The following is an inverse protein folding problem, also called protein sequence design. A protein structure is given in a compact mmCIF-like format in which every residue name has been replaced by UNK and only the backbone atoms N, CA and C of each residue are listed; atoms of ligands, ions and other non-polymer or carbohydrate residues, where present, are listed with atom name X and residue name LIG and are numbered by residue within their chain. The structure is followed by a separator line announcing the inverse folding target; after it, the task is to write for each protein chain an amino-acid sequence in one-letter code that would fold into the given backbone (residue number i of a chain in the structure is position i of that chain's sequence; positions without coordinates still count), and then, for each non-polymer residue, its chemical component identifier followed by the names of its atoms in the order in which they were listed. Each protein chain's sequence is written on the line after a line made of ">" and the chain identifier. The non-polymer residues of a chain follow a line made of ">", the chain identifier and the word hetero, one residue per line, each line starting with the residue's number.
data_IF_864582144685
#
_entry.id   IF_864582144685
#
_cell.length_a   1.000
_cell.length_b   1.000
_cell.length_c   1.000
_cell.angle_alpha   90.00
_cell.angle_beta   90.00
_cell.angle_gamma   90.00
#
_symmetry.space_group_name_H-M   'P 1'
#
loop_
_entity.id
_entity.type
_entity.pdbx_description
1 polymer ?
#
# COMPACT_ATOMS: atom_id res chain seq x y z
N UNK A 1 65.95 -19.82 -31.73
CA UNK A 1 64.72 -18.76 -32.27
C UNK A 1 64.00 -17.55 -32.44
N UNK A 2 64.82 -16.49 -32.08
CA UNK A 2 64.23 -15.47 -31.71
C UNK A 2 65.16 -14.77 -32.76
N UNK A 3 64.23 -14.36 -33.95
CA UNK A 3 65.39 -13.72 -35.25
C UNK A 3 64.42 -12.15 -34.57
N UNK A 4 65.77 -11.27 -34.04
CA UNK A 4 65.71 -9.93 -34.54
C UNK A 4 64.42 -8.67 -34.94
N UNK A 5 63.16 -8.73 -33.69
CA UNK A 5 62.50 -7.77 -33.81
C UNK A 5 63.05 -6.29 -34.02
N UNK A 6 62.37 -6.16 -35.07
CA UNK A 6 62.93 -4.26 -35.21
C UNK A 6 62.64 -3.35 -33.82
N UNK A 7 63.37 -2.75 -33.83
CA UNK A 7 63.08 -1.64 -32.75
C UNK A 7 61.48 -0.98 -32.47
N UNK A 8 61.01 -0.71 -33.47
CA UNK A 8 59.58 -0.36 -34.60
C UNK A 8 58.58 -1.33 -33.54
N UNK A 9 59.12 -2.89 -34.10
CA UNK A 9 57.73 -3.94 -33.82
C UNK A 9 57.56 -4.11 -32.09
N UNK A 10 58.81 -4.17 -31.46
CA UNK A 10 59.00 -3.96 -30.06
C UNK A 10 58.06 -2.98 -29.30
N UNK A 11 58.40 -1.88 -29.43
CA UNK A 11 57.99 -0.33 -29.20
C UNK A 11 56.16 -0.79 -29.51
N UNK A 12 55.87 -1.16 -30.64
CA UNK A 12 54.15 -1.28 -31.05
C UNK A 12 53.30 -2.43 -30.15
N UNK A 13 54.17 -3.54 -29.52
CA UNK A 13 53.96 -4.60 -28.95
C UNK A 13 53.84 -4.15 -27.59
N UNK A 14 54.93 -3.16 -27.04
CA UNK A 14 54.72 -2.77 -25.46
C UNK A 14 53.77 -1.41 -25.40
N UNK A 15 53.45 -0.89 -26.28
CA UNK A 15 52.41 -0.13 -26.53
C UNK A 15 50.95 -0.99 -25.94
N UNK A 16 50.96 -1.73 -27.31
CA UNK A 16 49.78 -3.08 -27.21
C UNK A 16 49.17 -3.28 -25.92
N UNK A 17 50.67 -3.89 -25.07
CA UNK A 17 50.27 -4.17 -23.57
C UNK A 17 50.02 -3.55 -23.09
N UNK A 18 50.18 -2.37 -23.05
CA UNK A 18 50.23 -1.18 -21.77
C UNK A 18 49.02 -0.84 -22.20
N UNK A 19 47.92 -0.93 -23.37
CA UNK A 19 46.34 -0.60 -23.72
C UNK A 19 46.09 -1.41 -23.34
N UNK A 20 46.17 -3.01 -23.59
CA UNK A 20 45.44 -4.37 -22.91
C UNK A 20 45.69 -4.14 -21.48
N UNK A 21 46.64 -3.99 -20.91
CA UNK A 21 46.84 -3.87 -19.36
C UNK A 21 45.55 -2.50 -18.80
N UNK A 22 45.60 -1.36 -19.60
CA UNK A 22 44.67 -0.59 -19.09
C UNK A 22 43.79 -0.66 -19.01
N UNK A 23 42.78 -1.24 -19.91
CA UNK A 23 41.34 -1.65 -20.37
C UNK A 23 41.18 -3.19 -18.91
N UNK A 24 42.25 -3.65 -18.82
CA UNK A 24 41.75 -4.92 -17.85
C UNK A 24 41.90 -4.28 -17.07
N UNK A 25 42.52 -3.54 -16.44
CA UNK A 25 42.52 -2.43 -14.76
C UNK A 25 41.17 -1.64 -14.77
N UNK A 26 40.38 -1.24 -15.78
CA UNK A 26 39.61 -0.70 -16.09
C UNK A 26 38.23 -1.34 -15.74
N UNK A 27 38.81 -3.08 -16.81
CA UNK A 27 37.63 -3.68 -16.20
C UNK A 27 37.63 -5.05 -15.35
N UNK A 28 38.71 -4.97 -14.33
CA UNK A 28 38.52 -5.53 -13.29
C UNK A 28 38.25 -4.60 -11.74
N UNK A 29 39.03 -3.56 -11.53
CA UNK A 29 38.88 -2.78 -11.02
C UNK A 29 37.68 -1.67 -10.93
N UNK A 30 37.65 -1.14 -11.93
CA UNK A 30 36.48 0.18 -12.14
C UNK A 30 35.34 -0.19 -11.92
N UNK A 31 34.69 -1.41 -13.00
CA UNK A 31 33.65 -1.79 -13.11
C UNK A 31 32.95 -2.07 -12.01
N UNK A 32 33.44 -3.24 -11.83
CA UNK A 32 33.10 -3.66 -10.75
C UNK A 32 32.25 -2.60 -9.19
N UNK A 33 33.19 -1.87 -8.99
CA UNK A 33 32.76 -0.55 -8.19
C UNK A 33 31.71 0.14 -8.68
N UNK A 34 31.03 0.13 -10.25
CA UNK A 34 30.82 1.43 -10.57
C UNK A 34 29.09 0.50 -10.51
N UNK A 35 28.92 -0.72 -10.79
CA UNK A 35 28.21 -1.65 -10.82
C UNK A 35 27.61 -2.13 -9.60
N UNK A 36 28.60 -2.03 -8.30
CA UNK A 36 27.87 -2.11 -7.03
C UNK A 36 27.25 -0.55 -6.75
N UNK A 37 28.08 0.34 -6.50
CA UNK A 37 26.96 1.85 -6.43
C UNK A 37 25.80 1.93 -7.06
N UNK A 38 25.99 1.59 -8.55
CA UNK A 38 24.70 1.34 -8.53
C UNK A 38 24.13 0.68 -8.43
N UNK A 39 23.99 -0.77 -7.80
CA UNK A 39 22.99 -1.56 -7.10
C UNK A 39 22.80 -0.59 -6.09
N UNK A 40 23.74 -0.45 -5.11
CA UNK A 40 22.91 -0.14 -3.95
C UNK A 40 22.20 1.22 -4.28
N UNK A 41 22.07 2.49 -5.17
CA UNK A 41 21.45 3.27 -5.02
C UNK A 41 20.29 2.40 -5.75
N UNK A 42 20.26 1.93 -6.74
CA UNK A 42 18.72 1.04 -6.90
C UNK A 42 17.97 0.75 -5.91
N UNK A 43 18.57 -0.17 -5.35
CA UNK A 43 18.23 -0.72 -3.99
C UNK A 43 17.59 0.00 -2.82
N UNK A 44 18.40 1.07 -2.63
CA UNK A 44 18.07 2.15 -1.50
C UNK A 44 16.81 2.90 -2.10
N UNK A 45 16.79 3.42 -3.57
CA UNK A 45 15.33 4.12 -3.93
C UNK A 45 14.43 3.09 -3.92
N UNK A 46 14.84 1.75 -4.52
CA UNK A 46 13.05 0.83 -4.45
C UNK A 46 13.23 0.58 -2.64
N UNK A 47 13.99 0.65 -1.72
CA UNK A 47 13.77 0.44 -0.67
C UNK A 47 12.85 1.64 0.33
N UNK A 48 13.02 2.98 -0.50
CA UNK A 48 12.59 4.19 -0.29
C UNK A 48 10.95 4.55 -0.42
N UNK A 49 11.12 3.88 -1.80
CA UNK A 49 9.84 3.80 -2.34
C UNK A 49 8.63 2.99 -1.36
N UNK A 50 9.08 2.18 -1.17
CA UNK A 50 8.46 0.78 -0.60
C UNK A 50 8.18 1.54 0.97
N UNK A 51 8.96 2.19 1.48
CA UNK A 51 8.59 2.73 2.57
C UNK A 51 7.81 3.84 2.31
N UNK A 52 7.41 4.53 1.57
CA UNK A 52 6.65 5.94 1.68
C UNK A 52 5.03 5.20 1.20
N UNK A 53 5.21 4.09 0.12
CA UNK A 53 4.21 3.30 -0.21
C UNK A 53 3.45 2.47 0.72
N UNK A 54 4.37 2.15 1.67
CA UNK A 54 3.90 1.72 3.14
C UNK A 54 3.16 2.71 4.28
N UNK A 55 3.89 3.50 4.54
CA UNK A 55 3.72 4.55 4.97
C UNK A 55 2.20 5.21 4.56
N UNK A 56 2.29 5.54 3.53
CA UNK A 56 0.97 6.18 2.44
C UNK A 56 -0.18 5.13 3.14
N UNK A 57 -0.23 3.85 2.97
CA UNK A 57 -1.63 2.71 3.27
C UNK A 57 -1.32 2.98 4.34
N UNK A 58 -0.57 2.79 5.29
CA UNK A 58 -0.72 2.76 6.43
C UNK A 58 -1.48 4.34 6.96
N UNK A 59 -1.29 5.33 6.71
CA UNK A 59 -2.13 6.35 7.15
C UNK A 59 -3.40 6.47 6.23
N UNK A 60 -3.61 5.63 5.21
CA UNK A 60 -5.00 5.88 4.87
C UNK A 60 -5.76 5.16 5.61
N UNK A 61 -5.22 3.91 6.06
CA UNK A 61 -6.28 2.25 6.62
C UNK A 61 -6.30 3.34 7.67
N UNK A 62 -4.95 4.17 8.62
CA UNK A 62 -5.64 4.40 10.22
C UNK A 62 -6.69 5.81 9.57
N UNK A 63 -6.80 6.31 8.49
CA UNK A 63 -8.47 7.08 8.68
C UNK A 63 -9.48 6.33 8.51
N UNK A 64 -9.37 5.30 7.97
CA UNK A 64 -10.69 4.55 7.37
C UNK A 64 -11.04 4.03 8.81
N UNK A 65 -10.16 3.78 9.59
CA UNK A 65 -10.51 3.06 10.79
C UNK A 65 -11.48 4.30 11.86
N UNK A 66 -10.35 5.57 11.75
CA UNK A 66 -10.66 6.61 12.67
C UNK A 66 -12.36 6.85 12.16
N UNK A 67 -12.80 6.95 10.75
CA UNK A 67 -13.91 7.01 10.26
C UNK A 67 -14.65 5.89 10.98
N UNK A 68 -14.21 4.81 10.73
CA UNK A 68 -15.38 3.87 11.19
C UNK A 68 -16.01 4.05 12.82
N UNK A 69 -14.63 4.38 13.25
CA UNK A 69 -14.53 4.68 14.96
C UNK A 69 -15.48 5.51 15.43
N UNK A 70 -15.31 6.98 14.85
CA UNK A 70 -15.87 8.40 15.07
C UNK A 70 -17.85 8.16 14.53
N UNK A 71 -18.22 7.17 13.24
CA UNK A 71 -19.53 6.65 12.79
C UNK A 71 -19.84 6.09 13.88
N UNK A 72 -19.06 4.78 14.49
CA UNK A 72 -20.16 3.78 15.74
C UNK A 72 -19.61 4.74 16.96
N UNK A 73 -18.99 5.62 17.17
CA UNK A 73 -19.08 6.58 18.55
C UNK A 73 -20.52 7.54 18.13
N UNK A 74 -20.80 8.24 17.47
CA UNK A 74 -21.74 9.30 16.79
C UNK A 74 -23.01 8.42 17.17
N UNK A 75 -23.59 7.34 16.46
CA UNK A 75 -24.14 6.59 16.50
C UNK A 75 -24.42 6.09 17.74
N UNK A 76 -23.60 5.82 18.62
CA UNK A 76 -23.87 5.39 20.48
C UNK A 76 -24.50 6.72 21.01
N UNK A 77 -23.88 7.96 20.56
CA UNK A 77 -23.95 8.83 21.46
C UNK A 77 -24.94 10.25 20.98
N UNK A 78 -25.19 10.26 19.97
CA UNK A 78 -25.93 11.30 18.68
C UNK A 78 -26.37 11.16 17.99
N UNK A 79 -27.84 9.67 17.76
CA UNK A 79 -28.18 8.81 16.63
C UNK A 79 -29.32 10.04 15.59
N UNK A 80 -29.33 10.91 16.67
CA UNK A 80 -30.04 12.26 15.96
C UNK A 80 -29.33 12.14 14.51
N UNK A 81 -27.70 12.67 15.25
CA UNK A 81 -27.28 13.88 13.88
C UNK A 81 -26.39 12.46 13.17
N UNK A 82 -26.89 11.12 12.95
CA UNK A 82 -25.59 10.08 12.79
C UNK A 82 -25.75 10.01 11.20
N UNK A 83 -27.21 10.39 10.37
CA UNK A 83 -27.00 10.72 9.15
C UNK A 83 -26.47 11.79 8.39
N UNK A 84 -26.80 13.03 9.02
CA UNK A 84 -25.91 13.97 8.63
C UNK A 84 -24.39 13.54 8.66
N UNK A 85 -23.70 12.76 10.28
CA UNK A 85 -22.64 12.55 9.66
C UNK A 85 -21.91 12.32 9.02
N UNK A 86 -22.39 10.64 8.38
CA UNK A 86 -22.37 9.60 7.42
C UNK A 86 -22.35 10.41 5.98
N UNK A 87 -23.24 11.18 5.98
CA UNK A 87 -22.97 12.42 4.67
C UNK A 87 -22.45 13.37 4.64
N UNK A 88 -21.79 13.45 5.72
CA UNK A 88 -20.32 14.47 5.57
C UNK A 88 -19.12 13.87 5.97
N UNK A 89 -18.84 12.54 6.39
CA UNK A 89 -17.78 11.61 6.17
C UNK A 89 -17.41 11.22 4.65
N UNK A 90 -18.98 10.95 3.86
CA UNK A 90 -18.71 10.29 2.64
C UNK A 90 -18.05 11.75 1.50
N UNK A 91 -18.44 12.79 1.98
CA UNK A 91 -18.08 13.86 1.04
C UNK A 91 -16.96 14.37 1.41
N UNK A 92 -16.80 14.17 2.12
CA UNK A 92 -15.02 14.77 2.51
C UNK A 92 -14.27 13.89 2.68
N UNK A 93 -14.55 12.50 1.70
CA UNK A 93 -13.26 11.83 2.08
C UNK A 93 -13.54 10.95 0.86
N UNK A 94 -12.69 11.60 -0.67
CA UNK A 94 -13.63 11.19 -1.88
C UNK A 94 -13.04 9.51 -2.15
N UNK A 95 -11.94 8.87 -1.24
CA UNK A 95 -11.59 7.84 -0.94
C UNK A 95 -12.46 6.65 -0.88
N UNK A 96 -13.42 7.10 0.04
CA UNK A 96 -14.47 6.36 0.66
C UNK A 96 -15.04 6.03 -0.84
N UNK A 97 -15.71 5.23 -1.11
CA UNK A 97 -16.60 4.21 -2.12
C UNK A 97 -18.18 4.10 -1.14
N UNK A 98 -18.25 3.56 -0.26
CA UNK A 98 -19.64 2.99 0.20
C UNK A 98 -19.26 3.16 1.94
N UNK A 99 -20.42 3.88 3.00
CA UNK A 99 -20.65 3.56 4.45
C UNK A 99 -22.12 2.95 4.22
N UNK A 100 -22.04 1.78 4.94
CA UNK A 100 -22.93 0.85 5.01
C UNK A 100 -23.54 0.78 6.79
N UNK A 101 -24.54 0.78 7.28
CA UNK A 101 -24.80 0.60 8.50
C UNK A 101 -26.28 -0.30 8.65
N UNK A 102 -25.66 -1.81 9.18
CA UNK A 102 -26.96 -2.44 9.32
C UNK A 102 -27.57 -2.99 10.52
N UNK A 103 -28.73 -2.90 10.85
CA UNK A 103 -29.26 -2.83 12.18
C UNK A 103 -29.45 -3.76 11.98
N UNK A 104 -28.75 -4.99 13.05
CA UNK A 104 -28.86 -6.78 13.91
C UNK A 104 -30.75 -6.86 13.82
N UNK A 105 -31.13 -6.07 14.59
CA UNK A 105 -32.48 -6.15 15.63
C UNK A 105 -33.53 -5.78 14.56
N UNK A 106 -33.65 -5.04 13.61
CA UNK A 106 -34.46 -4.35 12.40
C UNK A 106 -34.65 -4.81 11.11
N UNK A 107 -32.88 -5.09 10.81
CA UNK A 107 -33.15 -5.42 9.28
C UNK A 107 -32.45 -4.21 8.46
N UNK A 108 -32.50 -2.65 9.16
CA UNK A 108 -32.75 -1.45 8.52
C UNK A 108 -31.67 -1.14 8.22
N UNK A 109 -31.46 -0.75 6.95
CA UNK A 109 -29.61 -0.59 6.59
C UNK A 109 -30.01 1.52 5.75
N UNK A 110 -29.04 1.85 6.25
CA UNK A 110 -28.58 3.16 6.05
C UNK A 110 -27.15 2.67 5.59
N UNK A 111 -27.48 3.62 4.30
CA UNK A 111 -26.53 3.44 3.09
C UNK A 111 -26.35 5.02 2.99
N UNK A 112 -24.79 5.31 2.60
CA UNK A 112 -24.17 6.63 1.67
C UNK A 112 -23.22 6.00 0.77
N UNK A 113 -23.49 6.21 -0.04
CA UNK A 113 -22.26 6.43 -1.78
C UNK A 113 -21.59 7.34 -2.25
N UNK A 114 -20.39 7.20 -2.37
CA UNK A 114 -19.86 8.73 -2.62
C UNK A 114 -20.60 8.24 -4.47
N UNK A 115 -20.80 9.58 -5.35
CA UNK A 115 -21.26 9.89 -6.75
C UNK A 115 -20.08 9.87 -7.34
N UNK A 116 -18.72 9.85 -6.78
CA UNK A 116 -17.60 9.31 -7.60
C UNK A 116 -17.35 7.99 -8.39
N UNK A 117 -18.16 6.98 -7.56
CA UNK A 117 -17.72 5.35 -8.11
C UNK A 117 -19.06 4.71 -8.74
N UNK A 118 -19.17 4.02 -9.36
CA UNK A 118 -20.15 3.52 -9.96
C UNK A 118 -21.21 2.72 -8.87
N UNK A 119 -22.21 2.57 -8.85
CA UNK A 119 -23.08 2.10 -7.64
C UNK A 119 -22.95 0.40 -7.97
N UNK A 120 -22.06 -0.47 -7.49
CA UNK A 120 -21.77 -2.16 -7.45
C UNK A 120 -21.84 -2.50 -6.45
N UNK A 121 -22.95 -3.59 -6.04
CA UNK A 121 -22.60 -4.55 -5.21
C UNK A 121 -20.69 -5.01 -4.92
N UNK A 122 -20.91 -5.44 -3.72
CA UNK A 122 -19.55 -5.68 -2.73
C UNK A 122 -19.79 -6.78 -2.19
N UNK A 123 -20.24 -7.79 -2.36
CA UNK A 123 -20.59 -9.49 -1.90
C UNK A 123 -19.40 -9.82 -0.98
N UNK A 124 -19.44 -9.47 0.06
CA UNK A 124 -18.14 -10.00 0.77
C UNK A 124 -18.87 -10.94 1.66
N UNK A 125 -17.91 -12.42 1.62
CA UNK A 125 -18.30 -13.27 2.70
C UNK A 125 -17.96 -13.63 4.06
N UNK A 126 -19.07 -14.15 4.74
CA UNK A 126 -18.65 -13.44 6.16
C UNK A 126 -17.33 -14.78 6.66
N UNK A 127 -16.95 -15.61 6.11
CA UNK A 127 -15.69 -15.99 6.31
C UNK A 127 -14.44 -15.52 5.77
N UNK A 128 -14.64 -14.72 5.07
CA UNK A 128 -13.42 -13.24 4.83
C UNK A 128 -12.83 -12.38 5.95
N UNK A 129 -13.75 -11.72 6.39
CA UNK A 129 -13.82 -11.43 7.73
C UNK A 129 -13.01 -11.52 8.48
N UNK A 130 -11.58 -10.65 9.04
CA UNK A 130 -10.35 -10.54 9.97
C UNK A 130 -10.65 -9.77 10.67
N UNK A 131 -10.59 -10.37 12.04
CA UNK A 131 -10.16 -9.71 13.30
C UNK A 131 -9.07 -8.65 13.20
N UNK A 132 -8.72 -7.61 13.33
CA UNK A 132 -7.72 -6.96 13.78
C UNK A 132 -6.87 -7.35 14.79
N UNK A 133 -5.76 -7.05 14.37
CA UNK A 133 -5.36 -7.78 15.80
C UNK A 133 -4.89 -6.80 17.07
N UNK A 134 -4.98 -5.20 16.60
CA UNK A 134 -4.65 -4.16 17.63
C UNK A 134 -6.05 -4.06 18.02
N UNK A 135 -7.21 -4.28 17.21
CA UNK A 135 -8.72 -3.97 17.92
C UNK A 135 -9.49 -4.70 17.43
N UNK A 136 -10.27 -5.52 18.50
CA UNK A 136 -11.00 -6.54 17.98
C UNK A 136 -12.36 -6.23 18.05
N UNK A 137 -12.67 -4.67 18.31
CA UNK A 137 -14.07 -4.53 17.38
C UNK A 137 -14.13 -4.17 16.17
N UNK A 138 -13.06 -4.09 15.47
CA UNK A 138 -12.63 -3.77 13.86
C UNK A 138 -12.18 -5.06 13.41
N UNK A 139 -13.16 -5.31 12.30
CA UNK A 139 -12.61 -6.47 11.38
C UNK A 139 -12.78 -6.13 9.90
N UNK A 140 -11.52 -6.63 9.28
CA UNK A 140 -11.40 -5.81 7.91
C UNK A 140 -11.53 -7.05 6.85
N UNK A 141 -12.18 -6.71 5.50
CA UNK A 141 -12.21 -7.78 4.36
C UNK A 141 -11.35 -7.17 2.90
N UNK A 142 -11.25 -8.25 2.47
CA UNK A 142 -10.74 -7.51 1.03
C UNK A 142 -11.43 -8.24 -0.04
N UNK A 143 -12.37 -7.31 -0.80
CA UNK A 143 -12.62 -7.94 -2.17
C UNK A 143 -11.97 -7.50 -3.31
N UNK A 144 -11.70 -8.86 -3.92
CA UNK A 144 -10.91 -8.28 -5.66
C UNK A 144 -12.32 -8.25 -6.22
N UNK A 145 -12.37 -7.12 -7.15
CA UNK A 145 -13.17 -7.00 -7.98
C UNK A 145 -12.76 -7.61 -9.70
N UNK A 146 -11.03 -7.57 -9.78
CA UNK A 146 -10.91 -8.04 -11.12
C UNK A 146 -9.49 -7.95 -10.53
N UNK A 147 -8.18 -8.18 -11.96
CA UNK A 147 -6.80 -8.65 -11.62
C UNK A 147 -6.32 -7.18 -11.19
N UNK A 148 -6.83 -5.83 -11.29
CA UNK A 148 -6.65 -4.66 -10.85
C UNK A 148 -7.22 -3.68 -9.72
N UNK A 149 -7.84 -4.62 -9.29
CA UNK A 149 -9.17 -3.72 -8.32
C UNK A 149 -9.20 -4.30 -7.04
N UNK A 150 -8.78 -4.17 -5.96
CA UNK A 150 -9.23 -4.68 -4.79
C UNK A 150 -9.48 -3.28 -3.74
N UNK A 151 -11.19 -4.11 -3.19
CA UNK A 151 -11.73 -3.19 -2.34
C UNK A 151 -11.32 -3.68 -0.84
N UNK A 152 -11.28 -2.50 0.02
CA UNK A 152 -10.78 -3.02 1.63
C UNK A 152 -12.64 -2.29 1.68
N UNK A 153 -13.05 -3.51 2.69
CA UNK A 153 -13.95 -3.02 3.86
C UNK A 153 -13.49 -3.21 5.19
N UNK A 154 -14.13 -2.27 5.68
CA UNK A 154 -13.92 -2.44 7.62
C UNK A 154 -15.46 -2.15 7.82
N UNK A 155 -15.43 -3.65 9.07
CA UNK A 155 -17.16 -3.60 9.62
C UNK A 155 -16.23 -3.13 11.23
N UNK A 156 -17.22 -2.28 11.89
CA UNK A 156 -17.08 -2.10 13.44
C UNK A 156 -18.64 -3.14 13.97
N UNK A 157 -18.12 -3.92 15.00
CA UNK A 157 -19.26 -4.37 15.54
C UNK A 157 -19.78 -3.84 17.03
N UNK A 158 -20.79 -3.00 17.09
CA UNK A 158 -21.17 -2.28 18.19
C UNK A 158 -22.28 -2.97 18.55
N UNK A 159 -22.30 -3.98 19.83
CA UNK A 159 -23.35 -3.96 20.99
C UNK A 159 -23.84 -3.00 21.45
N UNK A 160 -24.81 -2.59 21.12
CA UNK A 160 -25.42 -1.60 22.38
C UNK A 160 -26.08 -2.46 23.18
N UNK A 161 -25.42 -2.33 24.28
CA UNK A 161 -26.26 -2.65 25.85
C UNK A 161 -27.79 -2.72 25.59
N UNK A 162 -29.17 -3.09 25.41
CA UNK A 162 -29.78 -2.75 25.87
C UNK A 162 -30.04 -2.59 27.46
N UNK A 163 -30.37 -1.31 28.25
CA UNK A 163 -30.83 -1.42 29.40
C UNK A 163 -31.46 -2.61 29.64
N UNK A 164 -31.85 -3.42 30.72
CA UNK A 164 -32.86 -3.87 31.38
C UNK A 164 -34.33 -2.91 31.48
N UNK A 165 -35.56 -3.17 30.81
CA UNK A 165 -36.59 -2.60 31.08
C UNK A 165 -36.72 -3.72 32.54
N UNK A 166 -36.83 -3.14 33.61
CA UNK A 166 -37.74 -2.90 34.31
C UNK A 166 -37.28 -2.42 35.94
#
# INVERSE_FOLDING_TARGET
>A
MFSRLSLRTSFFLLSSLLLAVSLAVVYVFVRPQYDQALLTERTTIVSEQLHYAIQSADHEFSNWFGIARYLATTFSTRPTQFETALRDQIGTHPDLIRISVISLQTGDELEAQNSNYPNRNYPIAESAWQALRMDSSLSVAFYRIDSAEVVCAVRSQHRSWQSPIF
#
